data_IF_972688972846
#
_entry.id   IF_972688972846
#
_cell.length_a   1.000
_cell.length_b   1.000
_cell.length_c   1.000
_cell.angle_alpha   90.00
_cell.angle_beta   90.00
_cell.angle_gamma   90.00
#
_symmetry.space_group_name_H-M   'P 1'
#
loop_
_entity.id
_entity.type
_entity.pdbx_description
1 polymer ?
#
# COMPACT_ATOMS: atom_id res chain seq x y z
N UNK A 1 23.93 -7.99 22.45
CA UNK A 1 23.11 -8.12 21.12
C UNK A 1 22.46 -6.36 20.50
N UNK A 2 22.63 -6.42 18.99
CA UNK A 2 22.29 -5.12 18.26
C UNK A 2 21.09 -4.75 18.63
N UNK A 3 20.32 -3.78 19.82
CA UNK A 3 19.32 -3.08 19.94
C UNK A 3 18.56 -3.63 18.88
N UNK A 4 17.04 -3.92 18.30
CA UNK A 4 16.08 -4.08 17.53
C UNK A 4 15.77 -2.96 17.12
N UNK A 5 15.89 -1.54 16.21
CA UNK A 5 15.46 -0.55 16.12
C UNK A 5 14.33 -0.59 15.57
N UNK A 6 13.35 -1.73 15.23
CA UNK A 6 11.91 -1.22 15.01
C UNK A 6 11.01 -2.75 15.62
N UNK A 7 9.87 -2.07 15.25
CA UNK A 7 9.09 -2.93 15.98
C UNK A 7 7.52 -3.42 15.04
N UNK A 8 7.42 -4.59 14.43
CA UNK A 8 6.30 -5.22 13.40
C UNK A 8 4.84 -5.29 14.63
N UNK A 9 3.97 -4.52 14.15
CA UNK A 9 2.73 -4.79 14.47
C UNK A 9 1.74 -6.13 13.55
N UNK A 10 1.13 -6.45 14.26
CA UNK A 10 0.53 -7.42 13.37
C UNK A 10 0.80 -8.28 12.90
N UNK A 11 2.16 -8.62 13.89
CA UNK A 11 3.15 -9.99 12.97
C UNK A 11 2.27 -11.03 12.52
N UNK A 12 1.24 -11.58 13.02
CA UNK A 12 0.92 -13.11 12.84
C UNK A 12 -0.14 -13.06 11.05
N UNK A 13 -0.13 -11.50 10.81
CA UNK A 13 -0.76 -10.92 9.48
C UNK A 13 0.31 -12.02 8.28
N UNK A 14 -0.37 -12.22 6.93
CA UNK A 14 -0.21 -12.95 5.71
C UNK A 14 1.25 -12.20 5.66
N UNK A 15 0.97 -10.71 5.19
CA UNK A 15 2.11 -9.88 4.63
C UNK A 15 3.54 -10.17 5.71
N UNK A 16 3.04 -9.47 6.67
CA UNK A 16 3.65 -9.21 7.78
C UNK A 16 4.77 -10.23 8.28
N UNK A 17 4.76 -11.87 7.86
CA UNK A 17 5.26 -13.16 7.77
C UNK A 17 6.40 -12.68 6.57
N UNK A 18 5.80 -12.30 5.61
CA UNK A 18 6.44 -12.26 4.77
C UNK A 18 7.81 -11.03 4.87
N UNK A 19 7.21 -10.11 5.21
CA UNK A 19 8.05 -8.89 5.75
C UNK A 19 9.11 -9.04 6.91
N UNK A 20 8.62 -9.85 8.06
CA UNK A 20 9.85 -10.69 8.45
C UNK A 20 10.63 -11.80 8.38
N UNK A 21 10.72 -12.29 7.06
CA UNK A 21 11.64 -13.46 6.64
C UNK A 21 12.60 -12.62 5.76
N UNK A 22 11.95 -11.15 4.98
CA UNK A 22 12.71 -10.44 4.26
C UNK A 22 13.97 -9.83 5.13
N UNK A 23 12.95 -9.33 6.75
CA UNK A 23 14.30 -8.50 7.37
C UNK A 23 15.27 -9.36 7.88
N UNK A 24 14.54 -10.46 8.37
CA UNK A 24 15.61 -11.73 8.53
C UNK A 24 16.69 -12.06 7.79
N UNK A 25 16.32 -12.03 6.58
CA UNK A 25 17.73 -12.34 5.42
C UNK A 25 18.30 -11.39 4.91
N UNK A 26 17.70 -9.77 5.36
CA UNK A 26 18.87 -8.57 5.16
C UNK A 26 19.52 -8.22 6.82
N UNK A 27 19.44 -9.22 7.38
CA UNK A 27 20.16 -9.43 9.26
C UNK A 27 19.53 -8.60 9.98
N UNK A 28 18.45 -8.20 9.68
CA UNK A 28 17.14 -7.43 10.62
C UNK A 28 16.68 -8.32 11.71
N UNK A 29 16.46 -7.95 13.06
CA UNK A 29 15.96 -8.51 14.05
C UNK A 29 14.92 -7.24 14.49
N UNK A 30 13.79 -7.38 13.78
CA UNK A 30 12.82 -6.80 14.73
C UNK A 30 11.87 -7.21 16.01
N UNK A 31 11.34 -6.37 16.66
CA UNK A 31 10.58 -7.00 17.67
C UNK A 31 8.94 -7.17 17.09
N UNK A 32 8.95 -8.53 16.97
CA UNK A 32 7.45 -8.77 16.49
C UNK A 32 6.41 -8.58 17.82
N UNK A 33 5.16 -8.06 17.10
CA UNK A 33 4.09 -7.80 18.33
C UNK A 33 2.76 -7.79 17.40
N UNK A 34 1.27 -7.95 18.29
CA UNK A 34 0.37 -8.28 18.23
C UNK A 34 -0.60 -8.44 19.41
N UNK A 35 -1.97 -8.58 18.88
CA UNK A 35 -2.92 -8.98 20.25
C UNK A 35 -2.92 -10.12 21.44
N UNK A 36 -2.34 -11.19 20.16
CA UNK A 36 -2.94 -12.67 20.90
C UNK A 36 -1.81 -13.19 21.22
N UNK A 37 -0.95 -13.62 22.26
CA UNK A 37 -0.29 -14.00 22.28
C UNK A 37 0.59 -15.80 21.86
N UNK A 38 -0.58 -16.56 21.85
CA UNK A 38 -0.95 -17.83 20.83
C UNK A 38 -0.60 -17.39 19.67
N UNK A 39 -0.93 -16.47 18.72
CA UNK A 39 -0.34 -16.47 17.15
C UNK A 39 0.60 -15.82 16.85
N UNK A 40 1.15 -14.86 18.32
CA UNK A 40 2.75 -14.56 18.12
C UNK A 40 4.07 -15.04 18.59
N UNK A 41 3.51 -15.23 19.70
CA UNK A 41 4.79 -16.29 20.20
C UNK A 41 5.37 -17.70 19.68
N UNK A 42 4.44 -18.32 18.74
CA UNK A 42 4.97 -19.23 17.49
C UNK A 42 6.38 -18.76 16.93
N UNK A 43 5.62 -17.72 16.37
CA UNK A 43 6.60 -17.06 15.28
C UNK A 43 8.02 -16.41 15.96
N UNK A 44 7.90 -15.88 17.08
CA UNK A 44 8.73 -15.87 18.03
C UNK A 44 9.95 -16.79 18.40
N UNK A 45 9.13 -18.04 18.53
CA UNK A 45 9.84 -19.01 18.70
C UNK A 45 10.61 -20.06 17.95
N UNK A 46 10.08 -19.73 16.11
CA UNK A 46 10.55 -19.77 15.02
C UNK A 46 11.54 -19.06 14.16
N UNK A 47 11.73 -18.26 14.81
CA UNK A 47 12.34 -17.00 14.31
C UNK A 47 13.67 -16.49 15.15
N UNK A 48 13.19 -16.91 16.28
CA UNK A 48 14.16 -16.01 17.33
C UNK A 48 14.00 -15.04 17.55
N UNK A 49 12.92 -14.38 17.01
CA UNK A 49 13.10 -12.83 17.39
C UNK A 49 12.16 -12.31 18.66
N UNK A 50 12.55 -11.66 19.65
CA UNK A 50 12.12 -10.65 21.12
C UNK A 50 10.53 -10.88 20.29
N UNK A 51 9.70 -10.44 21.19
CA UNK A 51 7.82 -10.53 21.17
C UNK A 51 7.49 -8.86 22.09
N UNK A 52 6.71 -8.80 22.18
CA UNK A 52 5.74 -8.14 22.59
C UNK A 52 4.21 -8.60 22.45
N UNK A 53 3.22 -8.41 23.31
CA UNK A 53 1.74 -9.00 23.19
C UNK A 53 0.96 -7.64 24.01
N UNK A 54 0.32 -7.13 23.02
CA UNK A 54 -0.57 -6.06 23.86
C UNK A 54 -1.96 -5.59 22.58
N UNK A 55 -2.37 -5.35 23.18
CA UNK A 55 -3.78 -4.49 22.54
C UNK A 55 -3.50 -2.99 22.15
N UNK A 56 -3.63 -2.28 20.81
CA UNK A 56 -3.52 -0.87 21.05
C UNK A 56 -4.19 0.13 21.86
N UNK A 57 -5.60 -0.43 22.40
CA UNK A 57 -6.19 0.15 24.14
C UNK A 57 -5.57 -0.05 25.14
N UNK A 58 -4.39 -0.37 25.47
CA UNK A 58 -3.35 -0.29 26.63
C UNK A 58 -2.19 0.34 26.21
N UNK A 59 -2.23 1.46 26.65
CA UNK A 59 -1.53 2.50 26.59
C UNK A 59 0.03 2.48 27.41
N UNK A 60 -0.31 1.64 28.92
CA UNK A 60 0.97 1.29 28.95
C UNK A 60 1.77 0.41 28.24
N UNK A 61 1.53 -0.98 28.20
CA UNK A 61 1.54 -1.71 27.12
C UNK A 61 2.82 -0.99 25.77
N UNK A 62 1.56 -0.05 25.34
CA UNK A 62 1.86 0.67 23.93
C UNK A 62 3.15 1.57 24.10
N UNK A 63 2.94 2.16 25.64
CA UNK A 63 4.66 2.65 25.71
C UNK A 63 5.40 2.27 25.72
N UNK A 64 6.00 0.98 26.60
CA UNK A 64 6.69 0.15 26.90
C UNK A 64 7.08 -0.43 25.11
N UNK A 65 6.36 -0.84 24.46
CA UNK A 65 6.83 -1.16 23.18
C UNK A 65 7.30 -0.02 22.61
N UNK A 66 6.76 1.22 23.05
CA UNK A 66 7.58 2.11 21.71
C UNK A 66 9.02 2.98 22.34
N UNK A 67 8.87 2.65 23.90
CA UNK A 67 10.39 3.16 24.24
C UNK A 67 11.48 2.91 24.17
N UNK A 68 11.86 1.45 23.20
CA UNK A 68 12.56 0.75 22.70
C UNK A 68 12.94 0.79 21.46
N UNK A 69 12.53 1.27 20.35
CA UNK A 69 12.37 1.69 18.79
C UNK A 69 12.30 3.04 18.64
N UNK A 70 12.74 2.96 17.35
CA UNK A 70 12.71 4.06 16.21
C UNK A 70 11.74 4.05 15.47
N UNK A 71 11.21 2.90 14.99
CA UNK A 71 10.59 2.61 13.82
C UNK A 71 9.33 1.98 14.65
N UNK A 72 7.79 1.99 14.17
CA UNK A 72 7.07 1.34 14.38
C UNK A 72 6.32 0.97 12.72
N UNK A 73 6.79 -0.28 12.26
CA UNK A 73 6.02 -0.62 10.91
C UNK A 73 4.14 -1.20 11.46
N UNK A 74 3.37 -0.97 11.20
CA UNK A 74 1.71 -1.48 10.95
C UNK A 74 1.21 -2.10 9.81
N UNK A 75 1.41 -3.40 10.75
CA UNK A 75 0.82 -4.49 9.49
C UNK A 75 -0.58 -5.19 9.71
N UNK A 76 -0.74 -4.57 10.65
CA UNK A 76 -2.35 -5.30 11.19
C UNK A 76 -3.73 -4.50 10.26
N UNK A 77 -4.13 -4.81 9.19
CA UNK A 77 -4.90 -4.05 8.43
C UNK A 77 -6.60 -4.69 8.96
N UNK A 78 -7.54 -4.46 8.98
CA UNK A 78 -8.22 -3.14 8.29
C UNK A 78 -7.62 -1.82 9.11
N UNK A 79 -6.73 -0.82 8.12
CA UNK A 79 -5.93 0.01 8.80
C UNK A 79 -6.39 1.54 9.04
N UNK A 80 -7.92 1.52 8.86
CA UNK A 80 -8.74 2.44 9.24
C UNK A 80 -9.29 2.10 10.61
N UNK A 81 -9.03 1.16 11.26
CA UNK A 81 -9.34 0.82 12.93
C UNK A 81 -7.80 0.57 13.57
N UNK A 82 -6.44 1.02 13.29
CA UNK A 82 -5.56 0.61 13.67
C UNK A 82 -4.55 1.63 13.77
N UNK A 83 -4.57 2.15 13.00
CA UNK A 83 -3.53 3.38 12.11
C UNK A 83 -3.48 4.48 12.95
N UNK A 84 -4.56 5.10 13.45
CA UNK A 84 -4.71 6.56 14.34
C UNK A 84 -4.36 6.24 15.59
N UNK A 85 -4.57 4.84 16.48
CA UNK A 85 -3.86 4.68 17.97
C UNK A 85 -2.35 4.78 17.41
N UNK A 86 -1.90 3.88 16.56
CA UNK A 86 -0.49 4.00 16.67
C UNK A 86 0.52 5.22 15.96
N UNK A 87 -0.37 6.02 15.01
CA UNK A 87 -0.15 7.64 15.27
C UNK A 87 0.20 8.24 15.99
N UNK A 88 -1.04 8.35 16.90
CA UNK A 88 -1.06 8.69 18.35
C UNK A 88 -0.12 8.75 18.87
N UNK A 89 0.49 7.44 19.57
CA UNK A 89 1.61 7.10 20.06
C UNK A 89 2.80 7.37 19.77
N UNK A 90 2.94 7.30 18.24
CA UNK A 90 4.06 7.53 16.95
C UNK A 90 4.45 8.79 17.67
N UNK A 91 3.70 10.10 17.56
CA UNK A 91 3.59 11.24 17.32
C UNK A 91 4.10 11.80 19.30
N UNK A 92 3.49 10.98 19.96
CA UNK A 92 3.62 11.35 21.72
C UNK A 92 5.23 10.63 21.79
N UNK A 93 5.25 9.78 21.03
CA UNK A 93 6.88 9.23 22.14
C UNK A 93 7.81 9.11 20.90
N UNK A 94 7.68 9.75 19.83
CA UNK A 94 8.82 10.62 18.91
C UNK A 94 9.16 9.18 18.25
N UNK A 95 8.25 8.56 17.93
CA UNK A 95 8.43 7.38 16.88
C UNK A 95 7.98 7.32 15.68
N UNK A 96 8.67 6.63 14.38
CA UNK A 96 8.80 6.68 12.82
C UNK A 96 7.29 5.73 13.06
N UNK A 97 7.06 6.23 12.15
CA UNK A 97 5.40 5.20 11.82
C UNK A 97 5.29 5.42 10.42
N UNK A 98 4.76 3.84 10.07
CA UNK A 98 4.96 3.06 8.82
C UNK A 98 3.65 2.03 8.76
N UNK A 99 3.34 2.04 7.37
CA UNK A 99 2.34 0.86 6.92
C UNK A 99 2.43 0.26 5.88
N UNK A 100 1.34 -0.40 5.31
CA UNK A 100 1.32 -1.25 3.66
C UNK A 100 -0.08 -0.81 3.41
N UNK A 101 -1.10 0.63 4.05
CA UNK A 101 -2.27 0.73 3.56
C UNK A 101 -2.28 1.21 2.23
N UNK A 102 -3.94 0.66 1.79
CA UNK A 102 -4.12 1.30 0.19
C UNK A 102 -5.23 2.20 0.89
N UNK A 103 -5.45 2.63 1.77
CA UNK A 103 -6.76 3.10 2.34
C UNK A 103 -6.92 4.49 2.46
N UNK A 104 -7.59 5.24 1.21
CA UNK A 104 -7.35 6.41 1.21
C UNK A 104 -7.69 7.47 2.78
N UNK A 105 -8.90 7.48 3.30
CA UNK A 105 -8.64 7.55 4.58
C UNK A 105 -7.74 7.58 5.57
N UNK A 106 -7.08 6.84 5.43
CA UNK A 106 -5.82 7.01 6.63
C UNK A 106 -4.77 8.00 5.74
N UNK A 107 -4.20 7.35 4.64
CA UNK A 107 -3.79 8.87 3.77
C UNK A 107 -3.84 10.47 4.48
N UNK A 108 -5.14 10.52 4.04
CA UNK A 108 -6.11 11.86 4.48
C UNK A 108 -5.70 12.32 5.74
N UNK A 109 -5.68 11.25 6.72
CA UNK A 109 -5.77 11.40 8.24
C UNK A 109 -4.74 11.64 8.55
N UNK A 110 -3.60 10.71 7.63
CA UNK A 110 -1.72 10.66 8.22
C UNK A 110 -1.45 12.24 7.80
N UNK A 111 -1.86 12.55 6.62
CA UNK A 111 -1.26 13.89 6.24
C UNK A 111 -1.49 15.08 7.04
N UNK A 112 -2.47 15.28 7.53
CA UNK A 112 -3.45 16.14 8.54
C UNK A 112 -1.68 16.57 9.97
N UNK A 113 -1.14 15.37 9.97
CA UNK A 113 -0.36 15.20 11.19
C UNK A 113 1.38 16.05 10.47
N UNK A 114 1.54 16.52 9.29
CA UNK A 114 2.65 16.64 8.77
C UNK A 114 3.44 17.26 9.58
N UNK A 115 2.78 19.04 9.92
CA UNK A 115 3.52 19.46 11.10
C UNK A 115 4.14 19.20 12.61
N UNK A 116 2.58 18.60 12.59
CA UNK A 116 3.57 17.90 14.11
C UNK A 116 4.44 16.93 13.69
N UNK A 117 4.59 15.82 13.02
CA UNK A 117 5.61 15.04 12.86
C UNK A 117 7.00 15.72 12.52
N UNK A 118 7.28 16.91 11.79
CA UNK A 118 8.48 17.53 11.70
C UNK A 118 8.69 18.52 12.76
N UNK A 119 7.47 18.79 13.89
CA UNK A 119 8.12 19.43 15.09
C UNK A 119 8.62 18.07 16.08
N UNK A 120 8.17 16.83 15.91
CA UNK A 120 8.59 15.89 16.46
C UNK A 120 9.86 15.17 15.88
N UNK A 121 10.33 15.70 15.16
CA UNK A 121 11.86 15.00 14.20
C UNK A 121 11.40 13.63 13.54
N UNK A 122 10.02 13.35 13.21
CA UNK A 122 9.58 11.92 13.02
C UNK A 122 8.94 12.58 11.20
N UNK A 123 8.57 11.31 10.97
CA UNK A 123 8.05 10.74 9.61
C UNK A 123 7.30 9.88 9.95
N UNK A 124 6.21 10.15 9.43
CA UNK A 124 4.55 9.47 9.27
C UNK A 124 4.33 8.85 7.95
N UNK A 125 4.99 7.83 7.21
CA UNK A 125 5.02 7.49 6.09
C UNK A 125 3.96 5.84 5.61
N UNK A 126 2.73 5.94 5.26
CA UNK A 126 1.82 5.03 5.03
C UNK A 126 1.76 5.08 3.72
N UNK A 127 1.84 3.15 3.50
CA UNK A 127 2.13 2.63 2.24
C UNK A 127 3.15 2.45 1.46
N UNK A 128 3.81 1.95 2.78
CA UNK A 128 5.71 1.62 2.10
C UNK A 128 5.39 -0.12 1.48
N UNK A 129 4.81 -0.23 0.77
CA UNK A 129 4.52 -1.60 0.07
C UNK A 129 3.92 -1.37 -1.24
N UNK A 130 3.11 -2.45 -2.40
CA UNK A 130 2.94 -2.67 -3.34
C UNK A 130 1.80 -1.32 -3.40
N UNK A 131 1.16 -0.77 -2.45
CA UNK A 131 0.12 0.12 -1.84
C UNK A 131 1.23 1.17 -1.21
N UNK A 132 1.77 1.96 -1.59
CA UNK A 132 1.66 2.77 -3.03
C UNK A 132 2.51 3.08 -3.80
N UNK A 133 4.41 2.23 -3.40
CA UNK A 133 5.49 2.89 -3.95
C UNK A 133 6.04 2.61 -5.24
N UNK A 134 5.63 1.53 -5.98
CA UNK A 134 5.36 1.38 -7.78
C UNK A 134 4.63 2.84 -8.20
N UNK A 135 3.28 2.53 -7.90
CA UNK A 135 2.21 3.64 -8.19
C UNK A 135 3.13 5.32 -8.19
N UNK A 136 2.72 5.63 -7.02
CA UNK A 136 3.34 7.03 -6.35
C UNK A 136 4.92 7.30 -6.90
N UNK A 137 5.83 6.62 -7.05
CA UNK A 137 7.34 6.88 -7.89
C UNK A 137 7.02 6.62 -9.31
N UNK A 138 6.00 6.00 -9.97
CA UNK A 138 5.65 6.44 -11.28
C UNK A 138 4.99 7.37 -11.73
N UNK A 139 4.17 7.57 -10.48
CA UNK A 139 3.09 8.83 -11.16
C UNK A 139 4.04 10.13 -11.02
N UNK A 140 4.95 10.13 -9.99
CA UNK A 140 6.21 11.36 -10.02
C UNK A 140 7.13 11.49 -10.85
N UNK A 141 7.41 10.29 -11.50
CA UNK A 141 8.62 9.98 -12.54
C UNK A 141 7.26 10.73 -13.86
N UNK A 142 6.52 10.33 -14.08
CA UNK A 142 5.69 10.51 -15.18
C UNK A 142 5.33 12.33 -15.14
N UNK A 143 4.91 13.00 -14.08
CA UNK A 143 4.67 14.13 -13.71
C UNK A 143 5.60 14.86 -13.88
N UNK A 144 6.84 14.31 -13.91
CA UNK A 144 8.31 15.84 -13.53
C UNK A 144 8.33 15.85 -15.41
N UNK A 145 7.96 15.19 -15.55
CA UNK A 145 8.43 15.26 -17.60
C UNK A 145 7.41 16.17 -18.36
N UNK A 146 6.40 16.70 -17.67
CA UNK A 146 5.03 17.11 -18.04
C UNK A 146 4.73 18.79 -17.28
N UNK A 147 5.53 19.35 -17.93
CA UNK A 147 5.18 21.11 -17.35
C UNK A 147 3.96 21.24 -17.09
N UNK A 148 3.30 21.59 -15.69
CA UNK A 148 1.82 21.59 -15.36
C UNK A 148 0.54 21.09 -16.11
N UNK A 149 1.12 19.70 -15.80
CA UNK A 149 0.30 18.32 -15.77
C UNK A 149 -1.23 18.37 -15.24
N UNK A 150 -2.29 18.28 -15.93
CA UNK A 150 -3.41 18.78 -15.15
C UNK A 150 -4.43 16.99 -14.81
N UNK A 151 -3.70 16.07 -15.92
CA UNK A 151 -4.43 15.01 -15.94
C UNK A 151 -3.12 13.77 -15.39
N UNK A 152 -3.93 12.82 -14.23
CA UNK A 152 -2.79 11.60 -14.15
C UNK A 152 -3.50 10.29 -13.85
N UNK A 153 -3.22 9.18 -14.66
CA UNK A 153 -4.19 8.27 -14.77
C UNK A 153 -2.64 7.45 -14.83
N UNK A 154 -3.71 5.93 -13.60
CA UNK A 154 -2.37 5.08 -12.76
C UNK A 154 -3.39 3.46 -12.93
N UNK A 155 -2.76 2.93 -13.27
CA UNK A 155 -3.06 1.50 -13.88
C UNK A 155 -2.12 0.55 -13.57
N UNK A 156 -2.91 -0.45 -12.80
CA UNK A 156 -1.43 -1.55 -12.37
C UNK A 156 -2.27 -3.17 -12.55
N UNK A 157 -1.54 -4.14 -12.73
CA UNK A 157 -1.68 -5.86 -12.53
C UNK A 157 -1.78 -6.42 -11.31
N UNK A 158 -1.69 -7.89 -11.49
CA UNK A 158 -1.78 -8.60 -10.21
C UNK A 158 -1.87 -8.65 -9.07
N UNK A 159 -3.40 -8.48 -9.21
CA UNK A 159 -4.15 -9.05 -7.53
C UNK A 159 -5.13 -9.91 -8.18
N UNK A 160 -4.72 -10.81 -8.73
CA UNK A 160 -5.62 -11.90 -9.36
C UNK A 160 -5.74 -13.18 -8.01
N UNK A 161 -4.61 -13.17 -6.79
CA UNK A 161 -4.43 -13.64 -6.21
C UNK A 161 -4.19 -12.75 -4.45
N UNK A 162 -5.08 -12.81 -3.94
CA UNK A 162 -5.61 -11.83 -2.65
C UNK A 162 -5.49 -12.55 -1.23
N UNK A 163 -4.57 -11.42 -0.12
CA UNK A 163 -4.48 -12.30 0.84
C UNK A 163 -5.77 -11.93 1.74
N UNK A 164 -6.24 -12.62 2.98
CA UNK A 164 -7.42 -12.33 3.74
C UNK A 164 -7.17 -10.83 4.32
N UNK A 165 -6.23 -10.05 4.30
CA UNK A 165 -6.21 -8.89 4.76
C UNK A 165 -6.83 -7.67 3.78
N UNK A 166 -5.98 -8.14 2.65
CA UNK A 166 -6.53 -7.44 1.61
C UNK A 166 -7.94 -7.74 0.52
N UNK A 167 -8.67 -8.68 0.85
CA UNK A 167 -9.92 -8.68 1.00
C UNK A 167 -10.98 -8.33 2.02
N UNK A 168 -10.52 -8.37 3.51
CA UNK A 168 -11.09 -7.77 4.07
C UNK A 168 -11.45 -6.07 4.04
N UNK A 169 -10.21 -5.64 4.09
CA UNK A 169 -9.98 -4.02 3.25
C UNK A 169 -11.01 -4.11 2.07
N UNK A 170 -10.89 -4.70 1.31
CA UNK A 170 -11.69 -4.44 0.21
C UNK A 170 -13.22 -4.33 0.09
N UNK A 171 -13.97 -5.55 1.25
CA UNK A 171 -14.92 -5.42 2.06
C UNK A 171 -15.58 -4.33 2.63
N UNK A 172 -14.48 -3.60 3.65
CA UNK A 172 -14.71 -1.89 4.53
C UNK A 172 -15.03 -0.85 3.04
N UNK A 173 -14.14 -1.23 1.95
CA UNK A 173 -14.15 0.16 1.11
C UNK A 173 -15.45 0.00 -0.05
N UNK A 174 -16.13 -1.32 -0.20
CA UNK A 174 -16.79 -1.84 -1.08
C UNK A 174 -18.06 -0.73 -0.87
N UNK A 175 -18.51 -0.19 0.57
CA UNK A 175 -19.66 0.39 0.64
C UNK A 175 -19.72 2.01 0.32
N UNK A 176 -18.51 2.56 0.29
CA UNK A 176 -18.29 3.94 0.30
C UNK A 176 -18.56 4.39 -1.42
N UNK A 177 -18.71 3.49 -2.21
CA UNK A 177 -18.62 3.84 -3.55
C UNK A 177 -17.30 4.10 -4.33
N UNK A 178 -17.51 4.35 -5.72
CA UNK A 178 -16.03 5.14 -6.34
C UNK A 178 -15.63 6.39 -5.76
N UNK A 179 -14.60 6.61 -5.89
CA UNK A 179 -13.38 8.34 -5.65
C UNK A 179 -12.93 8.26 -6.83
N UNK A 180 -12.93 9.88 -7.39
CA UNK A 180 -11.81 9.93 -8.23
C UNK A 180 -11.34 11.32 -7.36
N UNK A 181 -10.46 11.74 -8.29
CA UNK A 181 -10.14 13.52 -7.90
C UNK A 181 -10.32 14.21 -8.91
N UNK A 182 -10.78 15.27 -9.00
CA UNK A 182 -11.35 16.17 -9.90
C UNK A 182 -10.89 17.71 -9.28
N UNK A 183 -10.26 18.21 -9.95
CA UNK A 183 -10.30 19.66 -9.84
C UNK A 183 -9.19 19.72 -7.86
N UNK A 184 -8.59 18.97 -7.29
CA UNK A 184 -7.57 18.67 -6.31
C UNK A 184 -8.86 18.21 -5.39
N UNK A 185 -10.25 18.02 -5.59
CA UNK A 185 -10.96 17.40 -4.50
C UNK A 185 -11.19 15.89 -4.56
N UNK A 186 -11.49 15.45 -4.07
CA UNK A 186 -12.14 13.96 -3.87
C UNK A 186 -13.34 13.88 -4.09
N UNK A 187 -14.36 12.86 -5.84
CA UNK A 187 -15.57 13.45 -5.71
C UNK A 187 -16.17 11.80 -5.43
N UNK A 188 -16.92 11.44 -5.68
CA UNK A 188 -17.89 10.47 -5.94
C UNK A 188 -17.81 9.84 -7.11
N UNK A 189 -17.66 8.65 -7.61
CA UNK A 189 -17.59 8.03 -9.33
C UNK A 189 -18.57 7.03 -9.21
N UNK A 190 -18.68 6.67 -10.07
CA UNK A 190 -19.05 5.29 -10.31
C UNK A 190 -18.24 3.88 -10.65
N UNK A 191 -17.96 3.03 -9.41
CA UNK A 191 -17.28 2.21 -10.03
C UNK A 191 -17.44 0.98 -10.71
N UNK A 192 -16.87 0.68 -11.48
CA UNK A 192 -16.69 -0.30 -12.84
C UNK A 192 -17.76 0.40 -14.08
N UNK A 193 -17.67 1.99 -13.59
CA UNK A 193 -17.84 2.47 -15.07
C UNK A 193 -16.62 3.36 -15.39
N UNK A 194 -16.57 3.55 -16.94
CA UNK A 194 -15.22 4.22 -17.47
C UNK A 194 -14.12 3.30 -17.90
N UNK A 195 -14.23 1.90 -18.00
CA UNK A 195 -13.54 1.10 -18.33
C UNK A 195 -12.55 1.89 -19.54
N UNK A 196 -11.33 1.27 -19.79
CA UNK A 196 -10.41 1.27 -21.02
C UNK A 196 -9.40 0.50 -20.96
N UNK A 197 -8.75 0.39 -22.28
CA UNK A 197 -7.81 -0.46 -22.74
C UNK A 197 -6.52 0.30 -22.68
N UNK A 198 -5.72 -0.66 -21.35
CA UNK A 198 -3.90 0.11 -21.60
C UNK A 198 -3.18 -1.65 -21.45
N UNK A 199 -2.19 -1.03 -22.30
CA UNK A 199 -1.20 -2.05 -22.96
C UNK A 199 0.36 -1.97 -22.06
N UNK A 200 0.30 -3.11 -21.13
CA UNK A 200 1.26 -3.38 -20.54
C UNK A 200 2.34 -4.38 -20.93
N UNK A 201 3.32 -4.94 -20.28
CA UNK A 201 4.35 -5.18 -20.78
C UNK A 201 3.70 -6.74 -20.98
N UNK A 202 2.37 -7.40 -20.55
CA UNK A 202 2.57 -8.55 -20.96
C UNK A 202 1.17 -8.57 -22.05
N UNK A 203 0.83 -7.44 -22.19
CA UNK A 203 -0.22 -7.43 -23.12
C UNK A 203 -1.24 -6.58 -23.03
N UNK A 204 -2.35 -6.51 -23.76
CA UNK A 204 -3.91 -5.22 -23.50
C UNK A 204 -4.36 -5.59 -22.51
N UNK A 205 -4.84 -5.36 -21.77
CA UNK A 205 -5.64 -5.29 -20.45
C UNK A 205 -6.75 -4.26 -20.61
N UNK A 206 -7.84 -4.87 -19.84
CA UNK A 206 -9.18 -3.15 -19.76
C UNK A 206 -9.11 -3.39 -18.22
N UNK A 207 -8.62 -1.97 -17.85
CA UNK A 207 -8.37 -1.40 -16.82
C UNK A 207 -9.99 -0.48 -16.81
N UNK A 208 -10.21 -0.79 -15.05
CA UNK A 208 -11.60 -0.17 -14.72
C UNK A 208 -11.37 0.57 -13.49
N UNK A 209 -11.90 1.94 -13.26
CA UNK A 209 -11.39 2.80 -12.44
C UNK A 209 -12.31 2.02 -10.84
N UNK A 210 -10.94 2.42 -9.99
CA UNK A 210 -11.15 1.86 -8.48
C UNK A 210 -10.78 2.98 -7.74
N UNK A 211 -10.98 2.60 -6.56
CA UNK A 211 -10.52 3.41 -4.98
C UNK A 211 -9.41 2.83 -4.82
N UNK A 212 -8.08 3.81 -4.91
CA UNK A 212 -6.58 3.13 -4.88
C UNK A 212 -5.65 4.56 -3.65
N UNK A 213 -4.99 4.50 -3.00
CA UNK A 213 -3.89 5.26 -2.15
C UNK A 213 -4.12 6.46 -3.14
N UNK A 214 -3.41 6.01 -4.28
CA UNK A 214 -3.07 7.12 -5.00
C UNK A 214 -3.85 8.38 -5.58
N UNK A 215 -4.57 8.27 -5.04
CA UNK A 215 -6.35 8.93 -5.32
C UNK A 215 -5.49 10.22 -3.77
N UNK A 216 -5.26 9.93 -3.34
CA UNK A 216 -4.14 11.18 -2.24
C UNK A 216 -2.57 11.40 -2.13
N UNK A 217 -1.75 10.04 -2.60
CA UNK A 217 -0.94 10.05 -2.18
C UNK A 217 0.37 10.88 -3.57
N UNK A 218 -0.32 10.39 -4.82
CA UNK A 218 0.33 10.99 -6.01
C UNK A 218 -0.44 12.48 -6.53
N UNK A 219 -1.57 13.20 -5.41
CA UNK A 219 -1.54 14.53 -5.41
C UNK A 219 -0.75 15.28 -4.64
N UNK A 220 -0.50 14.41 -3.72
CA UNK A 220 0.47 15.53 -2.39
C UNK A 220 2.03 15.13 -3.29
N UNK A 221 2.33 13.85 -3.48
CA UNK A 221 3.43 13.99 -4.68
C UNK A 221 3.66 14.79 -5.72
N UNK A 222 2.45 15.01 -6.76
CA UNK A 222 2.69 15.80 -7.75
C UNK A 222 2.25 16.94 -8.04
N UNK A 223 1.11 17.11 -7.29
CA UNK A 223 0.41 18.29 -7.31
C UNK A 223 -0.67 18.70 -8.72
N UNK A 224 -0.76 17.41 -9.16
CA UNK A 224 -1.81 17.00 -10.29
C UNK A 224 -3.25 17.47 -9.71
N UNK A 225 -3.88 17.59 -10.40
CA UNK A 225 -5.54 17.88 -10.28
C UNK A 225 -6.74 17.04 -10.42
N UNK A 226 -6.18 16.25 -11.47
CA UNK A 226 -7.45 15.27 -11.76
C UNK A 226 -6.16 13.72 -11.69
N UNK A 227 -7.18 12.98 -11.02
CA UNK A 227 -6.72 11.83 -11.01
C UNK A 227 -7.21 10.81 -10.87
N UNK A 228 -7.03 9.51 -12.07
CA UNK A 228 -8.04 8.33 -11.49
C UNK A 228 -6.96 7.19 -11.68
N UNK A 229 -7.12 6.31 -10.96
CA UNK A 229 -6.79 4.76 -10.36
C UNK A 229 -7.37 4.02 -11.08
N UNK A 230 -6.82 2.98 -11.57
CA UNK A 230 -7.25 1.92 -12.32
C UNK A 230 -6.59 0.50 -11.67
N UNK A 231 -7.42 -0.40 -12.16
CA UNK A 231 -7.02 -1.75 -11.93
C UNK A 231 -7.58 -2.54 -13.31
N UNK A 232 -6.60 -3.71 -13.54
CA UNK A 232 -6.58 -4.41 -14.81
C UNK A 232 -7.64 -5.57 -13.77
N UNK A 233 -8.80 -5.81 -15.13
CA UNK A 233 -10.37 -7.20 -14.68
C UNK A 233 -9.84 -8.36 -16.06
N UNK A 234 -10.25 -9.55 -15.90
CA UNK A 234 -10.28 -10.25 -16.83
C UNK A 234 -11.62 -9.81 -17.84
N UNK A 235 -11.53 -9.48 -18.90
CA UNK A 235 -12.59 -9.36 -19.81
C UNK A 235 -13.83 -9.62 -20.01
N UNK A 236 -14.01 -10.78 -19.42
CA UNK A 236 -15.16 -11.56 -18.93
C UNK A 236 -15.82 -11.22 -18.08
N UNK A 237 -15.22 -10.48 -17.19
CA UNK A 237 -16.40 -9.99 -15.94
C UNK A 237 -16.48 -8.82 -15.92
N UNK A 238 -15.86 -7.52 -16.96
CA UNK A 238 -16.29 -6.33 -16.93
C UNK A 238 -17.82 -6.13 -17.16
N UNK A 239 -18.20 -6.42 -18.11
CA UNK A 239 -19.71 -6.16 -18.02
C UNK A 239 -20.28 -6.25 -17.26
N UNK A 240 -20.17 -7.40 -15.78
CA UNK A 240 -20.69 -7.76 -15.14
C UNK A 240 -20.68 -6.83 -13.50
N UNK A 241 -19.75 -5.80 -13.73
CA UNK A 241 -19.22 -5.22 -12.78
C UNK A 241 -20.04 -3.78 -12.62
N UNK A 242 -20.88 -3.30 -13.11
CA UNK A 242 -22.01 -2.35 -13.32
C UNK A 242 -22.76 -3.10 -12.38
N UNK A 243 -23.12 -4.07 -12.76
CA UNK A 243 -24.59 -4.74 -11.85
C UNK A 243 -24.36 -5.60 -10.87
N UNK A 244 -22.84 -5.85 -10.16
CA UNK A 244 -22.15 -6.43 -9.37
C UNK A 244 -22.14 -5.98 -8.61
N UNK A 245 -21.13 -4.38 -8.48
CA UNK A 245 -20.82 -4.11 -7.50
C UNK A 245 -21.83 -2.84 -6.86
N UNK A 246 -22.93 -2.71 -7.25
CA UNK A 246 -24.16 -2.36 -6.23
C UNK A 246 -24.62 -3.04 -5.41
N UNK A 247 -24.99 -4.58 -6.24
CA UNK A 247 -25.65 -5.76 -4.93
C UNK A 247 -24.63 -5.69 -3.45
N UNK A 248 -23.46 -6.08 -3.92
CA UNK A 248 -22.31 -6.02 -2.97
C UNK A 248 -21.81 -5.00 -2.27
N UNK A 249 -22.33 -3.56 -2.94
CA UNK A 249 -22.30 -2.33 -1.88
C UNK A 249 -23.66 -2.41 -0.90
N UNK A 250 -24.73 -3.03 -1.53
CA UNK A 250 -25.89 -2.92 -0.35
C UNK A 250 -25.93 -4.19 0.93
N UNK A 251 -25.15 -5.28 0.40
CA UNK A 251 -24.92 -6.15 1.10
C UNK A 251 -23.59 -5.67 2.63
N UNK A 252 -22.49 -5.08 1.67
CA UNK A 252 -21.65 -4.87 2.93
C UNK A 252 -21.51 -3.72 3.54
N UNK A 253 -23.13 -2.75 3.49
CA UNK A 253 -23.67 -1.47 3.89
C UNK A 253 -24.25 -2.04 5.11
N UNK A 254 -24.56 -3.14 5.00
CA UNK A 254 -25.14 -3.91 6.98
C UNK A 254 -23.76 -4.86 7.40
N UNK A 255 -23.47 -4.31 8.15
CA UNK A 255 -22.29 -4.45 9.66
C UNK A 255 -22.26 -6.13 9.84
N UNK A 256 -22.98 -6.56 9.95
CA UNK A 256 -23.60 -8.28 10.49
C UNK A 256 -23.21 -9.12 9.17
N UNK A 257 -23.81 -8.70 8.13
CA UNK A 257 -23.38 -9.76 6.74
C UNK A 257 -21.91 -9.18 6.64
N UNK A 258 -21.29 -8.25 6.90
CA UNK A 258 -19.67 -7.38 6.81
C UNK A 258 -18.83 -8.34 7.31
N UNK A 259 -19.03 -8.64 8.73
CA UNK A 259 -18.45 -9.00 9.90
C UNK A 259 -18.47 -10.73 9.20
N UNK A 260 -19.93 -11.37 9.38
CA UNK A 260 -19.53 -12.89 8.35
C UNK A 260 -18.43 -12.85 7.12
N UNK A 261 -19.21 -12.37 6.28
CA UNK A 261 -17.82 -12.12 5.29
C UNK A 261 -16.44 -12.41 5.34
N UNK A 262 -16.34 -11.28 6.57
CA UNK A 262 -14.65 -11.17 6.74
C UNK A 262 -14.56 -12.58 7.67
N UNK A 263 -15.57 -12.94 8.74
CA UNK A 263 -15.10 -14.36 9.16
C UNK A 263 -14.47 -15.20 8.16
N UNK A 264 -15.51 -15.33 6.76
CA UNK A 264 -15.26 -16.38 6.37
C UNK A 264 -14.27 -16.17 5.69
N UNK A 265 -13.57 -15.10 5.53
CA UNK A 265 -12.59 -14.75 4.24
C UNK A 265 -11.32 -15.28 5.72
N UNK A 266 -11.29 -15.40 6.44
CA UNK A 266 -9.92 -15.69 7.39
C UNK A 266 -10.25 -17.36 7.55
N UNK A 267 -11.21 -18.21 6.98
CA UNK A 267 -10.67 -19.72 7.08
C UNK A 267 -10.70 -19.85 5.72
N UNK A 268 -11.42 -19.40 4.82
CA UNK A 268 -11.16 -19.90 3.33
C UNK A 268 -9.80 -19.52 2.83
N UNK A 269 -9.60 -18.24 2.55
CA UNK A 269 -8.50 -17.06 2.04
C UNK A 269 -6.76 -17.64 2.34
N UNK A 270 -6.16 -18.26 1.65
CA UNK A 270 -4.64 -18.37 2.09
C UNK A 270 -3.84 -17.69 1.60
N UNK A 271 -4.16 -16.59 1.03
CA UNK A 271 -2.98 -15.62 0.25
C UNK A 271 -2.21 -17.00 -0.88
N UNK A 272 -1.45 -16.18 -1.80
CA UNK A 272 -0.47 -16.98 -3.28
C UNK A 272 0.43 -17.62 -1.97
N UNK A 273 0.45 -18.95 -2.61
CA UNK A 273 1.68 -19.55 -2.07
C UNK A 273 3.00 -19.15 -2.68
N UNK A 274 4.12 -19.80 -2.27
CA UNK A 274 5.46 -19.70 -2.63
C UNK A 274 5.63 -19.81 -3.81
N UNK A 275 5.23 -20.58 -4.57
CA UNK A 275 5.46 -21.29 -5.78
C UNK A 275 4.73 -20.02 -7.00
N UNK A 276 3.37 -19.39 -6.32
CA UNK A 276 3.19 -18.22 -7.01
C UNK A 276 3.58 -17.13 -7.44
N UNK A 277 4.26 -16.73 -6.20
CA UNK A 277 4.66 -15.07 -6.00
C UNK A 277 6.09 -15.49 -6.37
N UNK A 278 6.82 -16.54 -6.59
CA UNK A 278 8.44 -16.64 -7.50
C UNK A 278 8.18 -16.86 -8.77
N UNK A 279 6.99 -16.94 -9.34
CA UNK A 279 6.84 -17.02 -10.93
C UNK A 279 6.02 -16.25 -11.93
N UNK A 280 5.33 -14.96 -10.58
CA UNK A 280 4.32 -13.70 -11.11
C UNK A 280 5.22 -12.84 -11.31
N UNK A 281 4.81 -12.07 -11.98
CA UNK A 281 4.60 -10.53 -12.17
C UNK A 281 3.90 -9.84 -11.96
N UNK A 282 4.04 -8.24 -11.75
CA UNK A 282 3.09 -7.65 -11.90
C UNK A 282 3.25 -5.87 -12.34
N UNK A 283 2.64 -5.25 -13.32
CA UNK A 283 3.10 -4.32 -13.89
C UNK A 283 2.11 -2.25 -13.13
N UNK A 284 2.60 -1.75 -13.31
CA UNK A 284 2.28 -0.50 -12.80
C UNK A 284 2.86 0.41 -14.15
N UNK A 285 1.52 1.16 -14.68
CA UNK A 285 1.38 2.13 -15.66
C UNK A 285 1.05 3.49 -15.18
N UNK A 286 1.87 4.46 -15.71
CA UNK A 286 1.29 5.73 -15.79
C UNK A 286 1.32 6.78 -16.46
N UNK A 287 0.40 7.46 -16.44
CA UNK A 287 0.19 8.78 -17.85
C UNK A 287 -0.03 9.93 -17.38
N UNK A 288 0.89 10.84 -17.60
CA UNK A 288 0.72 12.39 -16.87
C UNK A 288 0.19 13.16 -18.42
N UNK A 289 -0.83 14.26 -18.47
CA UNK A 289 -1.29 15.17 -19.65
C UNK A 289 -1.27 16.42 -18.98
N UNK A 290 -0.73 17.61 -19.82
CA UNK A 290 -1.06 18.84 -19.54
C UNK A 290 -2.33 19.81 -20.43
N UNK A 291 -2.88 20.57 -20.42
CA UNK A 291 -3.38 21.01 -20.88
C UNK A 291 -3.53 21.91 -22.95
N UNK A 292 -1.98 21.56 -23.08
CA UNK A 292 -1.39 21.54 -24.66
C UNK A 292 -1.49 20.27 -24.96
N UNK A 293 -2.02 19.37 -24.38
CA UNK A 293 -2.00 17.58 -25.10
C UNK A 293 -0.55 17.10 -25.07
N UNK A 294 0.37 17.67 -24.25
CA UNK A 294 2.05 17.18 -24.19
C UNK A 294 1.66 15.91 -23.46
N UNK A 295 2.20 14.63 -23.33
CA UNK A 295 1.55 13.48 -22.70
C UNK A 295 3.44 12.85 -22.45
N UNK A 296 3.52 12.12 -20.96
CA UNK A 296 4.52 11.39 -20.94
C UNK A 296 3.45 9.79 -20.52
N UNK A 297 4.02 8.90 -20.79
CA UNK A 297 3.44 7.34 -20.05
C UNK A 297 4.86 6.78 -19.67
N UNK A 298 5.01 5.72 -18.96
CA UNK A 298 5.58 5.11 -17.98
C UNK A 298 5.34 3.59 -17.43
N UNK A 299 5.93 2.37 -17.59
CA UNK A 299 5.54 1.16 -17.08
C UNK A 299 6.67 0.92 -15.74
N UNK A 300 6.41 -0.02 -15.12
CA UNK A 300 6.98 -0.45 -14.11
C UNK A 300 6.67 -2.18 -14.00
N UNK A 301 7.41 -2.92 -14.26
CA UNK A 301 8.08 -4.60 -14.25
C UNK A 301 8.26 -4.73 -12.91
N UNK A 302 7.12 -5.64 -12.25
CA UNK A 302 7.30 -5.59 -10.49
C UNK A 302 7.40 -6.76 -10.19
N UNK A 303 8.66 -7.87 -9.01
CA UNK A 303 7.82 -9.09 -8.61
C UNK A 303 6.24 -8.82 -8.34
N UNK A 304 5.91 -10.37 -8.12
CA UNK A 304 4.33 -10.64 -7.31
C UNK A 304 4.18 -9.30 -6.45
N UNK A 305 3.16 -8.84 -6.26
CA UNK A 305 2.54 -7.53 -4.97
C UNK A 305 3.09 -8.27 -3.73
N UNK A 306 3.08 -9.07 -3.47
CA UNK A 306 3.62 -9.69 -2.06
C UNK A 306 4.69 -9.47 -1.56
N UNK A 307 5.56 -10.41 -2.53
CA UNK A 307 6.81 -10.37 -2.87
C UNK A 307 7.25 -9.18 -2.73
N UNK A 308 6.97 -8.08 -3.45
CA UNK A 308 7.36 -7.04 -3.83
C UNK A 308 6.90 -6.39 -2.28
N UNK A 309 6.09 -6.07 -1.84
CA UNK A 309 5.84 -5.34 -0.65
C UNK A 309 6.21 -5.82 0.72
N UNK A 310 6.60 -7.45 0.67
CA UNK A 310 8.19 -7.69 1.72
C UNK A 310 9.17 -6.66 1.39
N UNK A 311 9.75 -6.82 0.13
CA UNK A 311 11.04 -6.42 0.03
C UNK A 311 10.93 -4.93 0.17
N UNK A 312 10.05 -4.08 -0.03
CA UNK A 312 9.67 -2.92 -0.64
C UNK A 312 9.75 -2.09 1.13
N UNK A 313 9.08 -2.82 2.15
CA UNK A 313 8.72 -2.68 3.24
C UNK A 313 10.21 -2.37 4.07
N UNK A 314 10.67 -3.35 4.34
CA UNK A 314 11.76 -3.49 4.36
C UNK A 314 13.21 -2.54 4.19
N UNK A 315 13.46 -2.52 2.07
CA UNK A 315 14.53 -1.31 1.79
C UNK A 315 13.70 0.48 2.47
N UNK A 316 12.45 0.19 2.28
CA UNK A 316 11.97 2.06 3.08
C UNK A 316 12.24 1.99 4.58
N UNK A 317 12.09 0.70 5.19
CA UNK A 317 12.34 1.24 6.64
C UNK A 317 13.91 1.17 6.76
N UNK A 318 14.72 0.25 5.99
CA UNK A 318 16.44 0.95 6.23
C UNK A 318 16.62 2.62 5.57
N UNK A 319 15.75 2.97 4.75
CA UNK A 319 16.17 4.56 4.07
C UNK A 319 15.66 5.38 5.30
N UNK A 320 14.07 5.00 5.70
CA UNK A 320 13.78 5.42 6.97
C UNK A 320 14.89 5.88 7.95
N UNK A 321 15.59 4.93 8.33
CA UNK A 321 16.52 5.02 9.60
C UNK A 321 18.30 5.75 9.47
N UNK A 322 18.31 5.38 7.77
CA UNK A 322 19.35 6.12 7.17
C UNK A 322 19.01 7.77 7.01
N UNK A 323 18.25 7.76 6.59
CA UNK A 323 17.79 9.73 5.55
C UNK A 323 17.42 10.32 6.76
N UNK A 324 16.78 9.62 7.54
CA UNK A 324 15.88 10.35 8.67
C UNK A 324 14.55 11.81 7.81
N UNK A 325 14.11 11.64 7.22
CA UNK A 325 13.31 11.66 6.42
C UNK A 325 11.98 12.45 7.92
N UNK A 326 11.79 13.66 7.63
CA UNK A 326 10.94 14.09 8.80
C UNK A 326 9.01 14.71 7.86
N UNK A 327 7.87 14.64 9.01
CA UNK A 327 6.81 15.01 8.17
C UNK A 327 6.06 13.88 8.25
N UNK A 328 4.66 14.19 7.06
CA UNK A 328 3.94 13.07 6.58
C UNK A 328 4.61 12.89 5.03
N UNK A 329 4.91 12.22 4.36
CA UNK A 329 5.72 11.87 3.02
C UNK A 329 5.28 10.50 2.94
N UNK A 330 5.21 10.83 1.53
CA UNK A 330 5.16 9.58 0.35
C UNK A 330 6.01 9.07 0.45
N UNK A 331 6.38 7.69 -0.16
CA UNK A 331 7.52 7.39 -0.85
C UNK A 331 8.23 8.22 -1.70
N UNK A 332 7.83 8.41 -2.65
CA UNK A 332 8.21 9.86 -3.73
C UNK A 332 8.51 10.97 -3.37
N UNK A 333 7.96 11.42 -2.02
CA UNK A 333 8.16 12.43 -1.88
C UNK A 333 9.45 12.67 -1.00
N UNK A 334 9.58 11.72 -0.10
CA UNK A 334 11.06 11.34 0.41
C UNK A 334 12.18 11.38 -0.34
N UNK A 335 12.11 10.22 -1.08
CA UNK A 335 13.24 9.58 -1.64
C UNK A 335 13.17 9.44 -2.95
N UNK A 336 12.31 10.22 -3.56
CA UNK A 336 12.46 10.76 -5.23
C UNK A 336 11.96 9.34 -6.26
N UNK A 337 11.19 9.83 -7.37
CA UNK A 337 10.67 8.91 -8.01
C UNK A 337 11.52 7.34 -8.59
N UNK A 338 12.67 7.71 -8.10
CA UNK A 338 13.91 6.29 -8.41
C UNK A 338 14.34 5.69 -7.26
N UNK A 339 13.52 5.71 -6.31
CA UNK A 339 13.28 5.14 -4.87
C UNK A 339 12.56 3.82 -5.37
N UNK A 340 11.74 3.13 -6.31
CA UNK A 340 11.50 1.86 -6.59
C UNK A 340 12.12 1.33 -7.38
N UNK A 341 13.38 1.59 -8.10
CA UNK A 341 14.27 0.89 -8.79
C UNK A 341 15.66 0.32 -7.13
N UNK A 342 15.59 0.80 -6.43
CA UNK A 342 16.24 0.63 -5.28
C UNK A 342 15.61 -1.15 -4.98
N UNK A 343 14.48 -1.31 -5.74
CA UNK A 343 13.50 -2.70 -5.08
C UNK A 343 14.12 -3.52 -5.81
N UNK A 344 14.54 -5.03 -5.59
CA UNK A 344 15.18 -6.14 -5.84
C UNK A 344 13.80 -6.06 -7.18
N UNK A 345 14.61 -6.70 -8.62
CA UNK A 345 13.48 -7.13 -9.50
C UNK A 345 12.67 -5.80 -10.52
N UNK A 346 12.31 -4.94 -9.56
CA UNK A 346 12.21 -3.89 -10.39
C UNK A 346 12.76 -3.27 -11.87
N UNK A 347 11.96 -3.18 -13.05
CA UNK A 347 12.48 -2.54 -13.86
C UNK A 347 11.33 -1.26 -14.51
N UNK A 348 11.84 0.12 -14.71
CA UNK A 348 11.25 0.79 -15.26
C UNK A 348 11.29 1.43 -16.97
N UNK A 349 10.27 1.30 -17.83
CA UNK A 349 9.96 1.41 -19.18
C UNK A 349 9.37 2.89 -19.54
N UNK A 350 10.24 3.43 -20.60
CA UNK A 350 9.76 4.85 -21.19
C UNK A 350 8.55 4.52 -22.30
N UNK A 351 9.12 3.18 -23.16
CA UNK A 351 8.60 2.50 -23.81
C UNK A 351 8.38 1.10 -23.96
N UNK A 352 7.39 0.57 -24.08
CA UNK A 352 7.33 -0.92 -24.11
C UNK A 352 8.34 -1.51 -25.15
N UNK A 353 9.03 -2.74 -24.47
CA UNK A 353 9.59 -3.81 -25.47
C UNK A 353 9.00 -4.13 -26.60
N UNK A 354 9.76 -3.89 -27.53
CA UNK A 354 8.57 -4.76 -28.90
C UNK A 354 8.37 -6.04 -28.56
N UNK A 355 6.94 -6.23 -28.53
CA UNK A 355 6.40 -7.64 -28.34
C UNK A 355 7.29 -8.71 -28.99
N UNK A 356 7.67 -9.45 -28.88
CA UNK A 356 8.22 -10.82 -29.69
C UNK A 356 6.72 -11.72 -29.81
N UNK A 357 6.00 -11.52 -30.75
CA UNK A 357 4.72 -12.33 -31.14
C UNK A 357 5.54 -14.21 -30.80
N UNK A 358 5.18 -14.78 -30.23
CA UNK A 358 5.61 -15.94 -29.94
C UNK A 358 4.32 -16.77 -30.24
#
# INVERSE_FOLDING_TARGET
MAKSNWLIYGANGYTARLVIEQAIRRGHKPIIAGRTEAKIRPIAEQTGLDYIVFDLTDGHLLKKALSNVKLVFNAAGPFIHTSQKLIDACLKYRVNYTDITGEVPVFQNVFLYSKQAEQNKIVLMPGIGFDVIPSDCLAKYVANQVPNAVELDIAFTGLEHISPGTLKTMVEMIPGGGLIRRDGRLIPSHLGKGSKKVIFPDGEHTVVPIIWGDLETAYHSTGIPNITTYMAYPNFMVPFLPVGIPVMQRIFANNFAKRVVQRLIEIVVKGPDKAAREHRRAYVWASAKNSNGDQKRAWLDIPETYSFTAIAAVVSIEEILSVQPKGALTPAMAFGPDFVLKIEGVKRYDNLPAQNNK
#
